data_IF_489593200831
#
_entry.id   IF_489593200831
#
_cell.length_a   1.000
_cell.length_b   1.000
_cell.length_c   1.000
_cell.angle_alpha   90.00
_cell.angle_beta   90.00
_cell.angle_gamma   90.00
#
_symmetry.space_group_name_H-M   'P 1'
#
loop_
_entity.id
_entity.type
_entity.pdbx_description
1 polymer ?
#
# COMPACT_ATOMS: atom_id res chain seq x y z
N UNK A 1 -25.33 -17.93 15.90
CA UNK A 1 -24.73 -18.04 15.35
C UNK A 1 -23.66 -17.29 15.01
N UNK A 2 -22.62 -17.39 15.25
CA UNK A 2 -21.06 -16.59 15.27
C UNK A 2 -21.18 -16.16 14.03
N UNK A 3 -20.45 -14.76 13.70
CA UNK A 3 -19.84 -14.70 12.42
C UNK A 3 -18.93 -15.02 11.62
N UNK A 4 -18.95 -15.20 10.54
CA UNK A 4 -17.23 -15.65 9.91
C UNK A 4 -16.52 -14.19 9.68
N UNK A 5 -15.55 -14.21 10.41
CA UNK A 5 -14.50 -13.09 10.37
C UNK A 5 -14.11 -13.02 8.59
N UNK A 6 -14.26 -12.11 7.76
CA UNK A 6 -13.50 -11.94 6.72
C UNK A 6 -12.10 -12.36 6.23
N UNK A 7 -12.52 -12.62 5.18
CA UNK A 7 -11.44 -13.59 4.55
C UNK A 7 -10.34 -12.28 3.69
N UNK A 8 -9.66 -11.21 4.59
CA UNK A 8 -9.13 -10.08 4.09
C UNK A 8 -7.42 -10.71 2.83
N UNK A 9 -7.96 -11.04 1.83
CA UNK A 9 -7.12 -11.68 0.47
C UNK A 9 -6.73 -9.56 -0.16
N UNK A 10 -6.74 -8.99 0.54
CA UNK A 10 -5.63 -7.83 0.17
C UNK A 10 -4.89 -7.40 1.02
N UNK A 11 -3.21 -7.44 0.68
CA UNK A 11 -2.21 -7.07 1.37
C UNK A 11 -1.64 -5.95 0.49
N UNK A 12 -1.70 -5.20 1.18
CA UNK A 12 -1.16 -3.93 0.84
C UNK A 12 -0.01 -3.60 2.18
N UNK A 13 0.92 -3.15 1.73
CA UNK A 13 2.54 -2.82 2.44
C UNK A 13 3.46 -1.95 2.15
N UNK A 14 2.93 -0.69 3.07
CA UNK A 14 3.50 0.66 2.43
C UNK A 14 4.50 1.06 3.94
N UNK A 15 5.55 1.60 3.76
CA UNK A 15 6.45 1.62 5.03
C UNK A 15 6.90 3.25 4.72
N UNK A 16 6.95 3.89 5.31
CA UNK A 16 7.75 5.60 5.76
C UNK A 16 8.63 5.50 6.87
N UNK A 17 9.57 6.53 6.44
CA UNK A 17 11.07 6.31 7.39
C UNK A 17 11.58 7.67 7.54
N UNK A 18 11.13 8.43 8.56
CA UNK A 18 11.59 9.95 8.65
C UNK A 18 13.40 9.55 9.16
N UNK A 19 14.11 10.21 7.82
CA UNK A 19 15.38 10.55 8.27
C UNK A 19 15.90 11.80 8.78
N UNK A 20 16.98 12.51 8.99
CA UNK A 20 17.58 13.39 9.45
C UNK A 20 16.74 15.07 8.20
N UNK A 21 17.12 14.82 6.94
CA UNK A 21 17.61 15.58 5.93
C UNK A 21 15.95 15.14 4.89
N UNK A 22 15.24 14.12 5.17
CA UNK A 22 13.87 13.93 4.50
C UNK A 22 12.85 12.83 4.91
N UNK A 23 11.91 12.54 3.81
CA UNK A 23 11.71 11.17 4.21
C UNK A 23 11.82 10.47 2.80
N UNK A 24 11.71 9.08 3.27
CA UNK A 24 11.54 7.73 2.51
C UNK A 24 10.58 6.95 2.76
N UNK A 25 9.99 6.26 1.30
CA UNK A 25 8.79 5.63 1.06
C UNK A 25 9.21 4.82 0.33
N UNK A 26 8.65 3.74 0.64
CA UNK A 26 8.29 2.25 0.25
C UNK A 26 7.30 1.55 0.41
N UNK A 27 7.00 0.80 -1.41
CA UNK A 27 5.73 -0.03 -1.51
C UNK A 27 6.04 -1.32 -1.50
N UNK A 28 4.98 -2.13 -1.40
CA UNK A 28 4.68 -3.58 -2.40
C UNK A 28 4.25 -2.97 -3.66
N UNK A 29 4.33 -3.88 -4.77
CA UNK A 29 3.75 -3.10 -6.06
C UNK A 29 2.50 -4.19 -6.66
N UNK A 30 1.93 -5.00 -5.61
CA UNK A 30 1.32 -6.13 -5.96
C UNK A 30 -0.56 -5.71 -5.70
N UNK A 31 -1.78 -5.83 -6.59
CA UNK A 31 -2.76 -5.36 -5.92
C UNK A 31 -3.58 -6.89 -6.15
N UNK A 32 -4.04 -7.05 -5.70
CA UNK A 32 -5.36 -8.79 -5.45
C UNK A 32 -6.44 -8.40 -5.83
N UNK A 33 -7.38 -8.84 -6.30
CA UNK A 33 -8.99 -9.30 -5.91
C UNK A 33 -9.14 -10.65 -5.79
N UNK A 34 -8.73 -10.66 -4.75
CA UNK A 34 -9.11 -11.99 -3.97
C UNK A 34 -7.90 -12.79 -4.22
N UNK A 35 -7.89 -13.80 -5.19
CA UNK A 35 -7.12 -14.85 -5.49
C UNK A 35 -6.30 -14.24 -6.70
N UNK A 36 -6.87 -13.44 -7.16
CA UNK A 36 -6.30 -12.84 -8.38
C UNK A 36 -5.23 -11.74 -8.11
N UNK A 37 -4.12 -11.60 -8.77
CA UNK A 37 -2.87 -11.08 -8.95
C UNK A 37 -3.49 -9.62 -10.23
N UNK A 38 -4.34 -8.95 -9.61
CA UNK A 38 -4.98 -7.96 -10.72
C UNK A 38 -3.65 -7.31 -10.76
N UNK A 39 -2.46 -6.94 -10.32
CA UNK A 39 -1.59 -6.64 -11.37
C UNK A 39 0.32 -6.36 -10.55
N UNK A 40 1.01 -6.52 -11.04
CA UNK A 40 2.08 -7.23 -10.15
C UNK A 40 2.92 -5.84 -9.97
N UNK A 41 2.48 -4.56 -10.60
CA UNK A 41 3.60 -2.82 -10.96
C UNK A 41 2.03 -1.96 -10.66
N UNK A 42 1.17 -2.11 -9.28
CA UNK A 42 0.45 -1.55 -8.87
C UNK A 42 1.35 -0.07 -8.23
N UNK A 43 0.86 1.05 -8.70
CA UNK A 43 1.40 2.74 -8.09
C UNK A 43 0.89 2.53 -6.91
N UNK A 44 1.42 2.89 -6.05
CA UNK A 44 1.52 3.21 -4.48
C UNK A 44 1.70 4.37 -3.85
N UNK A 45 2.66 4.83 -4.72
CA UNK A 45 4.13 5.91 -4.12
C UNK A 45 3.46 7.18 -5.01
N UNK A 46 2.79 7.89 -4.46
CA UNK A 46 2.66 9.40 -5.11
C UNK A 46 3.20 10.56 -4.47
N UNK A 47 3.47 11.25 -5.35
CA UNK A 47 4.32 12.30 -5.48
C UNK A 47 3.44 13.71 -5.54
N UNK A 48 3.36 14.85 -4.20
CA UNK A 48 1.79 15.40 -4.28
C UNK A 48 2.03 16.91 -4.51
N UNK A 49 3.15 17.39 -4.16
CA UNK A 49 4.12 18.57 -4.08
C UNK A 49 5.53 17.99 -4.13
N UNK A 50 6.37 18.82 -4.33
CA UNK A 50 8.01 19.12 -4.49
C UNK A 50 8.45 18.49 -2.44
N UNK A 51 7.65 18.40 -1.76
CA UNK A 51 8.05 18.73 0.34
C UNK A 51 6.58 17.57 0.75
N UNK A 52 5.42 17.27 -0.45
CA UNK A 52 4.54 16.13 0.33
C UNK A 52 4.95 14.92 -0.40
N UNK A 53 4.58 13.81 -0.40
CA UNK A 53 4.45 13.02 -0.65
C UNK A 53 3.49 12.19 0.08
N UNK A 54 2.99 10.91 -0.67
CA UNK A 54 2.05 10.22 -0.14
C UNK A 54 1.88 8.74 -0.56
N UNK A 55 1.78 7.59 0.21
CA UNK A 55 1.04 6.41 0.08
C UNK A 55 0.06 6.16 0.18
N UNK A 56 -0.60 4.81 0.11
CA UNK A 56 -1.85 3.99 -0.06
C UNK A 56 -1.79 2.95 0.12
N UNK A 57 -2.51 2.21 1.27
CA UNK A 57 -2.91 1.25 1.58
C UNK A 57 -4.57 0.69 1.99
N UNK A 58 -4.84 -0.79 1.95
CA UNK A 58 -6.18 -1.32 1.68
C UNK A 58 -6.73 -0.63 0.98
N UNK A 59 -8.00 -0.08 1.05
CA UNK A 59 -8.76 -0.20 -0.06
C UNK A 59 -10.38 -1.12 0.40
#
# INVERSE_FOLDING_TARGET
MEKPKLKHLKGTTTVGLACRDGVVFATDSRATMGYLVASKQARKVFKITDTIGATTAGG
#
